data_IF_694677103355
#
_entry.id   IF_694677103355
#
_cell.length_a   1.000
_cell.length_b   1.000
_cell.length_c   1.000
_cell.angle_alpha   90.00
_cell.angle_beta   90.00
_cell.angle_gamma   90.00
#
_symmetry.space_group_name_H-M   'P 1'
#
loop_
_entity.id
_entity.type
_entity.pdbx_description
1 polymer ?
#
# COMPACT_ATOMS: atom_id res chain seq x y z
N UNK A 1 2.06 -27.94 -16.41
CA UNK A 1 1.91 -28.60 -14.79
C UNK A 1 2.34 -28.21 -13.86
N UNK A 2 1.04 -27.62 -13.10
CA UNK A 2 0.87 -26.55 -11.81
C UNK A 2 2.48 -26.92 -10.99
N UNK A 3 3.15 -25.23 -11.24
CA UNK A 3 4.79 -25.17 -10.17
C UNK A 3 4.36 -25.18 -8.87
N UNK A 4 4.40 -25.82 -8.16
CA UNK A 4 4.50 -25.45 -6.40
C UNK A 4 5.61 -24.54 -6.04
N UNK A 5 6.41 -24.32 -7.12
CA UNK A 5 7.23 -23.34 -6.32
C UNK A 5 7.60 -22.25 -6.56
N UNK A 6 6.54 -22.48 -7.77
CA UNK A 6 6.29 -20.40 -8.56
C UNK A 6 5.12 -20.37 -7.57
N UNK A 7 4.32 -21.32 -7.03
CA UNK A 7 3.28 -21.04 -6.11
C UNK A 7 3.10 -20.72 -4.73
N UNK A 8 4.47 -21.20 -4.07
CA UNK A 8 5.70 -21.11 -2.70
C UNK A 8 5.85 -19.86 -2.70
N UNK A 9 6.72 -19.29 -4.09
CA UNK A 9 7.42 -18.16 -3.68
C UNK A 9 6.67 -17.22 -4.18
N UNK A 10 5.66 -16.95 -4.74
CA UNK A 10 4.10 -15.86 -5.00
C UNK A 10 3.93 -15.85 -3.31
N UNK A 11 3.75 -16.64 -3.05
CA UNK A 11 2.67 -16.64 -1.72
C UNK A 11 3.72 -16.21 0.02
N UNK A 12 5.55 -16.12 -0.53
CA UNK A 12 6.08 -15.50 0.56
C UNK A 12 6.42 -14.16 -0.33
N UNK A 13 6.65 -13.74 -1.08
CA UNK A 13 6.72 -12.50 -1.73
C UNK A 13 5.67 -11.47 -1.67
N UNK A 14 4.67 -12.48 -1.28
CA UNK A 14 2.69 -11.16 -1.46
C UNK A 14 2.77 -11.32 0.50
N UNK A 15 3.47 -12.07 1.38
CA UNK A 15 2.96 -11.65 2.60
C UNK A 15 1.66 -13.09 2.72
N UNK A 16 1.55 -13.54 2.01
CA UNK A 16 0.16 -14.41 1.89
C UNK A 16 0.23 -15.51 2.91
N UNK A 17 -0.55 -16.09 3.80
CA UNK A 17 -0.18 -17.51 4.54
C UNK A 17 -0.86 -18.00 3.23
N UNK A 18 -0.75 -19.52 3.49
CA UNK A 18 -1.83 -20.75 2.76
C UNK A 18 -3.23 -20.22 3.53
N UNK A 19 -3.43 -19.90 4.51
CA UNK A 19 -5.03 -20.46 5.09
C UNK A 19 -5.55 -18.73 5.03
N UNK A 20 -4.81 -17.81 4.90
CA UNK A 20 -5.53 -16.63 3.88
C UNK A 20 -5.97 -17.01 2.97
N UNK A 21 -4.76 -17.60 1.93
CA UNK A 21 -5.49 -17.70 0.79
C UNK A 21 -6.38 -18.77 0.46
N UNK A 22 -6.99 -19.81 1.55
CA UNK A 22 -7.71 -20.76 1.42
C UNK A 22 -9.09 -20.06 1.83
N UNK A 23 -8.65 -18.94 2.67
CA UNK A 23 -9.93 -18.10 2.72
C UNK A 23 -10.62 -16.83 1.61
N UNK A 24 -9.41 -16.36 0.75
CA UNK A 24 -10.19 -15.77 -0.20
C UNK A 24 -10.56 -16.37 -1.64
N UNK A 25 -9.71 -17.64 -1.38
CA UNK A 25 -9.99 -18.14 -2.82
C UNK A 25 -11.45 -19.43 -2.39
N UNK A 26 -11.70 -19.41 -1.06
CA UNK A 26 -13.13 -20.11 -0.90
C UNK A 26 -12.87 -21.77 -0.77
N UNK A 27 -11.91 -22.28 -0.37
CA UNK A 27 -11.10 -23.77 -0.80
C UNK A 27 -10.85 -23.45 0.99
N UNK A 28 -10.57 -25.46 1.01
CA UNK A 28 -10.21 -26.03 2.13
C UNK A 28 -8.36 -25.82 2.11
N UNK A 29 -7.70 -25.21 3.20
CA UNK A 29 -6.65 -24.92 3.87
C UNK A 29 -5.56 -26.14 3.35
N UNK A 30 -6.05 -27.61 3.27
CA UNK A 30 -5.85 -28.91 2.82
C UNK A 30 -5.44 -28.95 1.48
N UNK A 31 -6.55 -28.64 0.66
CA UNK A 31 -6.12 -28.20 -0.91
C UNK A 31 -4.92 -27.19 -1.41
N UNK A 32 -5.30 -26.47 -0.56
CA UNK A 32 -3.93 -25.60 -0.86
C UNK A 32 -2.92 -25.81 -0.63
N UNK A 33 -2.39 -26.84 0.60
CA UNK A 33 -1.59 -27.61 1.30
C UNK A 33 -0.98 -28.65 0.27
N UNK A 34 -1.81 -29.38 -0.63
CA UNK A 34 -1.59 -30.23 -1.89
C UNK A 34 -0.91 -29.41 -3.38
N UNK A 35 -1.68 -28.41 -3.20
CA UNK A 35 -0.93 -27.55 -4.23
C UNK A 35 0.57 -27.05 -3.92
N UNK A 36 0.93 -26.71 -2.73
CA UNK A 36 2.24 -26.42 -2.33
C UNK A 36 3.33 -27.53 -2.18
N UNK A 37 2.86 -28.79 -2.00
CA UNK A 37 3.80 -29.70 -1.93
C UNK A 37 3.77 -30.31 -3.64
N UNK A 38 3.17 -29.97 -4.70
CA UNK A 38 2.84 -30.52 -5.52
C UNK A 38 2.19 -31.67 -6.09
N UNK A 39 1.34 -32.33 -5.07
CA UNK A 39 0.66 -33.51 -4.89
C UNK A 39 -0.56 -33.47 -5.75
N UNK A 40 -0.71 -31.62 -6.27
CA UNK A 40 -2.01 -31.77 -6.97
C UNK A 40 -1.82 -31.33 -8.67
N UNK A 41 -1.91 -32.31 -9.41
CA UNK A 41 -1.84 -31.94 -11.03
C UNK A 41 -2.35 -30.67 -11.45
N UNK A 42 -3.52 -30.36 -10.87
CA UNK A 42 -4.03 -28.51 -11.32
C UNK A 42 -5.22 -28.60 -10.21
N UNK A 43 -6.07 -27.59 -10.33
CA UNK A 43 -7.05 -27.63 -9.54
C UNK A 43 -7.80 -26.44 -10.50
N UNK A 44 -9.76 -26.31 -10.31
CA UNK A 44 -10.64 -25.76 -10.92
C UNK A 44 -10.65 -24.47 -10.18
N UNK A 45 -9.93 -23.95 -9.06
CA UNK A 45 -9.75 -22.71 -8.48
C UNK A 45 -8.82 -22.16 -9.30
N UNK A 46 -7.88 -22.57 -10.18
CA UNK A 46 -6.51 -21.79 -10.49
C UNK A 46 -6.66 -20.08 -11.14
N UNK A 47 -7.75 -19.73 -11.75
CA UNK A 47 -7.95 -18.34 -11.67
C UNK A 47 -8.48 -17.82 -10.79
N UNK A 48 -8.86 -18.65 -9.51
CA UNK A 48 -9.11 -17.42 -8.47
C UNK A 48 -7.81 -17.06 -7.40
N UNK A 49 -7.37 -18.48 -7.53
CA UNK A 49 -6.10 -18.57 -6.81
C UNK A 49 -5.10 -17.16 -7.39
N UNK A 50 -4.89 -17.22 -9.04
CA UNK A 50 -3.78 -16.17 -9.83
C UNK A 50 -4.80 -14.66 -9.70
N UNK A 51 -5.50 -14.89 -9.81
CA UNK A 51 -6.44 -13.28 -9.00
C UNK A 51 -5.69 -12.50 -8.23
N UNK A 52 -6.15 -13.41 -6.20
CA UNK A 52 -5.54 -13.67 -5.17
C UNK A 52 -4.35 -13.51 -4.98
N UNK A 53 -3.42 -13.90 -5.69
CA UNK A 53 -1.96 -14.05 -5.82
C UNK A 53 -1.61 -12.75 -6.52
N UNK A 54 -2.49 -11.80 -7.67
CA UNK A 54 -1.99 -11.12 -8.36
C UNK A 54 -0.93 -11.32 -9.32
N UNK A 55 -1.46 -12.35 -10.18
CA UNK A 55 -0.56 -13.13 -11.29
C UNK A 55 -2.01 -13.86 -12.18
N UNK A 56 -1.09 -14.49 -13.43
CA UNK A 56 -1.56 -15.46 -14.24
C UNK A 56 -1.57 -16.76 -14.21
N UNK A 57 -3.17 -17.45 -14.05
CA UNK A 57 -2.98 -19.23 -14.27
C UNK A 57 -1.60 -19.25 -15.11
N UNK A 58 -1.18 -18.90 -16.38
CA UNK A 58 -0.10 -19.66 -17.20
C UNK A 58 0.82 -19.25 -16.38
N UNK A 59 1.29 -18.51 -15.57
CA UNK A 59 3.00 -18.29 -14.86
C UNK A 59 2.43 -19.72 -13.85
N UNK A 60 1.31 -19.97 -12.77
CA UNK A 60 0.97 -21.20 -12.14
C UNK A 60 1.07 -22.38 -12.96
N UNK A 61 0.97 -22.43 -14.39
CA UNK A 61 0.93 -23.71 -14.74
C UNK A 61 2.47 -24.03 -15.82
N UNK A 62 3.28 -22.75 -15.34
CA UNK A 62 4.41 -23.22 -16.00
C UNK A 62 4.54 -23.09 -17.47
N UNK A 63 3.82 -22.03 -18.20
CA UNK A 63 2.98 -21.88 -19.36
C UNK A 63 3.83 -20.12 -20.23
N UNK A 64 3.97 -19.78 -18.95
CA UNK A 64 5.13 -18.04 -19.14
C UNK A 64 6.12 -17.75 -17.41
N UNK A 65 7.24 -17.23 -18.44
CA UNK A 65 7.88 -16.97 -16.94
C UNK A 65 7.24 -15.52 -16.42
N UNK A 66 6.69 -14.96 -17.18
CA UNK A 66 6.04 -13.77 -16.90
C UNK A 66 5.03 -13.59 -15.69
N UNK A 67 5.31 -13.24 -14.05
CA UNK A 67 4.70 -13.40 -13.61
C UNK A 67 3.32 -12.47 -13.40
N UNK A 68 3.48 -11.45 -14.17
CA UNK A 68 2.17 -10.51 -14.39
C UNK A 68 0.60 -10.84 -14.56
N UNK A 69 -0.05 -10.40 -13.85
CA UNK A 69 -1.99 -10.78 -14.45
C UNK A 69 -1.96 -10.37 -15.74
N UNK A 70 -2.59 -11.65 -16.56
CA UNK A 70 -3.06 -11.21 -18.07
C UNK A 70 -3.68 -10.26 -18.18
N UNK A 71 -4.83 -9.32 -17.13
CA UNK A 71 -5.01 -8.07 -17.19
C UNK A 71 -5.14 -7.60 -15.99
N UNK A 72 -4.99 -5.96 -16.65
CA UNK A 72 -5.06 -5.39 -15.27
C UNK A 72 -6.10 -4.97 -14.06
N UNK A 73 -5.60 -5.21 -12.83
CA UNK A 73 -6.18 -5.89 -11.06
C UNK A 73 -6.89 -4.19 -11.59
N UNK A 74 -7.91 -3.81 -12.29
CA UNK A 74 -9.20 -2.49 -11.27
C UNK A 74 -9.34 -3.04 -10.28
N UNK A 75 -8.57 -2.15 -9.33
CA UNK A 75 -9.14 -2.05 -7.57
C UNK A 75 -10.44 -1.00 -7.67
N UNK A 76 -11.49 -1.52 -7.41
CA UNK A 76 -12.81 -0.63 -7.45
C UNK A 76 -11.76 0.13 -6.49
N UNK A 77 -12.34 1.58 -7.00
CA UNK A 77 -12.19 2.90 -6.43
C UNK A 77 -12.78 2.69 -4.75
N UNK A 78 -12.39 2.73 -3.49
CA UNK A 78 -12.79 2.94 -2.26
C UNK A 78 -13.24 3.98 -2.36
N UNK A 79 -14.84 4.18 -2.30
CA UNK A 79 -15.79 5.70 -2.41
C UNK A 79 -15.13 6.57 -1.10
N UNK A 80 -14.07 7.65 -1.77
CA UNK A 80 -13.59 8.68 -0.82
C UNK A 80 -14.76 9.33 -0.37
N UNK A 81 -14.98 9.44 0.48
CA UNK A 81 -15.63 10.22 1.58
C UNK A 81 -14.90 11.27 2.15
N UNK A 82 -15.30 12.72 1.07
CA UNK A 82 -14.90 14.37 1.40
C UNK A 82 -15.57 14.85 2.30
N UNK A 83 -14.73 15.26 3.80
CA UNK A 83 -15.31 15.67 4.75
C UNK A 83 -14.72 17.32 4.90
N UNK A 84 -15.31 18.16 4.90
CA UNK A 84 -14.94 19.41 5.01
C UNK A 84 -14.98 20.04 6.06
N UNK A 85 -14.06 20.86 6.26
CA UNK A 85 -13.74 20.50 7.73
C UNK A 85 -13.36 22.71 7.60
N UNK A 86 -13.90 23.51 8.80
CA UNK A 86 -13.72 24.53 9.14
C UNK A 86 -12.57 24.47 9.89
N UNK A 87 -11.58 25.37 9.31
CA UNK A 87 -9.97 26.36 10.08
C UNK A 87 -10.22 27.75 10.55
N UNK A 88 -10.51 27.85 11.47
CA UNK A 88 -9.86 29.47 12.35
C UNK A 88 -8.39 29.63 11.72
N UNK A 89 -8.16 29.95 10.16
CA UNK A 89 -6.69 30.50 10.22
C UNK A 89 -6.39 31.74 10.86
N UNK A 90 -5.50 32.02 11.71
CA UNK A 90 -4.82 32.61 12.75
C UNK A 90 -4.36 34.32 11.61
N UNK A 91 -4.41 35.07 11.96
CA UNK A 91 -4.30 36.64 11.68
C UNK A 91 -2.67 36.70 10.59
N UNK A 92 -2.63 37.40 9.80
CA UNK A 92 -1.28 37.64 9.05
C UNK A 92 -0.10 37.39 10.25
N UNK A 93 0.00 38.62 11.11
CA UNK A 93 0.88 38.60 11.76
C UNK A 93 1.35 37.17 12.87
N UNK A 94 0.57 36.23 13.10
CA UNK A 94 0.09 35.20 14.19
C UNK A 94 1.21 34.59 12.96
N UNK A 95 0.52 34.41 11.56
CA UNK A 95 1.28 33.32 10.71
C UNK A 95 2.73 33.42 10.64
N UNK A 96 3.02 35.37 10.45
CA UNK A 96 4.67 35.70 9.87
C UNK A 96 5.44 35.22 11.12
N UNK A 97 4.57 35.65 12.56
CA UNK A 97 5.57 34.92 13.50
C UNK A 97 5.78 33.60 13.57
N UNK A 98 5.10 32.98 13.42
CA UNK A 98 5.26 31.56 13.26
C UNK A 98 5.98 30.91 11.69
N UNK A 99 6.34 31.54 10.72
CA UNK A 99 6.96 31.49 9.36
C UNK A 99 8.61 31.55 10.22
N UNK A 100 8.53 33.07 10.70
CA UNK A 100 9.80 33.64 11.45
C UNK A 100 10.96 32.47 12.10
N UNK A 101 9.72 31.39 13.16
CA UNK A 101 10.40 30.85 14.03
C UNK A 101 11.00 29.51 12.87
N UNK A 102 9.99 29.42 12.17
CA UNK A 102 10.66 28.12 11.56
C UNK A 102 11.94 27.99 10.60
N UNK A 103 11.80 29.16 10.24
CA UNK A 103 13.27 29.57 9.52
C UNK A 103 14.39 29.68 10.05
N UNK A 104 14.18 30.15 11.25
CA UNK A 104 15.36 29.99 12.28
C UNK A 104 16.20 28.80 12.99
N UNK A 105 14.76 27.69 12.30
CA UNK A 105 15.16 25.86 12.88
C UNK A 105 16.17 25.68 11.67
N UNK A 106 15.90 26.17 10.64
CA UNK A 106 16.70 25.21 9.02
C UNK A 106 18.18 25.30 9.18
N UNK A 107 18.86 24.33 9.04
CA UNK A 107 20.17 24.42 8.69
C UNK A 107 20.57 25.60 7.55
N UNK A 108 22.17 26.36 8.21
CA UNK A 108 22.22 27.32 7.16
C UNK A 108 22.88 26.72 5.59
N UNK A 109 23.25 25.61 5.46
CA UNK A 109 24.09 24.62 4.67
C UNK A 109 22.93 23.78 3.80
N UNK A 110 21.49 23.68 4.01
CA UNK A 110 20.42 22.94 3.67
C UNK A 110 20.39 23.53 2.19
N UNK A 111 20.52 22.71 1.07
CA UNK A 111 19.62 23.01 -0.18
C UNK A 111 17.79 23.76 0.06
N UNK A 112 17.71 24.83 -0.78
CA UNK A 112 16.29 25.36 -0.86
C UNK A 112 14.93 24.43 -1.22
N UNK A 113 15.54 23.23 -1.58
CA UNK A 113 14.56 21.78 -1.81
C UNK A 113 14.24 20.93 -0.56
N UNK A 114 15.32 21.06 0.09
CA UNK A 114 15.31 20.19 1.52
C UNK A 114 14.79 21.49 2.61
N UNK A 115 14.81 22.54 2.43
CA UNK A 115 14.38 23.29 3.42
C UNK A 115 12.74 23.30 3.36
N UNK A 116 12.35 23.76 1.96
CA UNK A 116 10.72 23.63 1.86
C UNK A 116 10.33 22.37 2.07
N UNK A 117 11.21 20.96 2.26
CA UNK A 117 10.48 19.70 2.86
C UNK A 117 10.50 19.69 4.24
N UNK A 118 11.38 20.44 4.95
CA UNK A 118 11.52 20.07 6.39
C UNK A 118 10.33 21.66 6.70
N UNK A 119 10.23 22.79 6.28
CA UNK A 119 9.39 23.59 6.71
C UNK A 119 7.86 22.36 5.92
N UNK A 120 7.54 22.27 5.05
CA UNK A 120 6.81 21.04 4.92
C UNK A 120 5.83 20.17 6.01
N UNK A 121 7.07 19.25 6.58
CA UNK A 121 6.97 18.37 7.21
C UNK A 121 6.52 18.92 8.73
N UNK A 122 6.94 20.27 9.18
CA UNK A 122 6.48 20.47 10.18
C UNK A 122 5.31 22.00 10.40
N UNK A 123 5.20 22.55 9.42
CA UNK A 123 3.51 23.19 9.04
C UNK A 123 2.22 22.68 9.91
N UNK A 124 1.91 21.34 10.06
CA UNK A 124 0.60 20.65 10.45
C UNK A 124 0.67 21.03 12.33
N UNK A 125 1.99 20.49 12.64
CA UNK A 125 2.36 20.77 14.18
C UNK A 125 2.05 22.47 14.62
N UNK A 126 2.81 23.42 13.73
CA UNK A 126 2.88 24.61 14.11
C UNK A 126 1.35 25.50 13.80
N UNK A 127 1.07 25.03 12.87
CA UNK A 127 -0.73 25.33 12.95
C UNK A 127 -1.82 25.25 13.75
N UNK A 128 -1.01 23.57 14.17
CA UNK A 128 -2.06 23.53 15.48
C UNK A 128 -1.96 23.71 16.97
N UNK A 129 -0.30 24.49 17.14
CA UNK A 129 -0.19 25.08 18.11
C UNK A 129 -0.51 26.67 18.34
N UNK A 130 -0.72 27.28 16.97
CA UNK A 130 -1.74 28.76 17.36
C UNK A 130 -2.73 28.77 17.04
N UNK A 131 -3.79 27.61 16.64
CA UNK A 131 -5.03 27.38 16.96
C UNK A 131 -5.50 27.78 18.32
N UNK A 132 -4.55 26.31 19.31
CA UNK A 132 -4.50 26.32 20.60
C UNK A 132 -4.62 28.04 21.42
N UNK A 133 -3.51 28.81 20.77
CA UNK A 133 -3.38 29.91 21.48
C UNK A 133 -4.16 31.11 21.09
N UNK A 134 -5.11 30.71 20.04
CA UNK A 134 -6.13 31.56 19.97
C UNK A 134 -7.43 31.72 20.60
N UNK A 135 -8.02 32.70 21.49
CA UNK A 135 -8.83 33.49 22.33
C UNK A 135 -10.10 32.70 21.90
#
# INVERSE_FOLDING_TARGET
MFSAERFRSLLAERGISQSELARRVGISQTAVNKLATGGAYGTKHIHLIARALRTSPSFLLGETDDPSPDAPIIEPERPVQFVTMQVALPSEDALAAMFRAMLRILPENATEDERAQILARRLPAALSQLRDLAP
#
